data_IF_629830309480
#
_entry.id   IF_629830309480
#
_cell.length_a   1.000
_cell.length_b   1.000
_cell.length_c   1.000
_cell.angle_alpha   90.00
_cell.angle_beta   90.00
_cell.angle_gamma   90.00
#
_symmetry.space_group_name_H-M   'P 1'
#
loop_
_entity.id
_entity.type
_entity.pdbx_description
1 polymer ?
#
# COMPACT_ATOMS: atom_id res chain seq x y z
N UNK A 1 -12.58 -7.60 24.13
CA UNK A 1 -11.80 -7.01 23.85
C UNK A 1 -12.42 -4.87 23.98
N UNK A 2 -11.81 -4.32 24.76
CA UNK A 2 -11.78 -2.85 25.40
C UNK A 2 -12.23 -2.12 23.99
N UNK A 3 -12.86 -1.21 23.85
CA UNK A 3 -13.07 -0.23 22.85
C UNK A 3 -11.89 0.37 22.65
N UNK A 4 -11.05 0.59 23.70
CA UNK A 4 -9.80 1.53 23.34
C UNK A 4 -8.77 0.73 22.23
N UNK A 5 -8.53 -0.55 22.26
CA UNK A 5 -7.80 -1.48 21.31
C UNK A 5 -8.67 -1.23 20.45
N UNK A 6 -9.83 -1.51 19.82
CA UNK A 6 -10.16 -0.81 18.59
C UNK A 6 -10.04 0.33 17.71
N UNK A 7 -10.06 1.27 18.62
CA UNK A 7 -9.81 2.54 18.18
C UNK A 7 -8.29 2.45 17.97
N UNK A 8 -7.59 2.22 18.83
CA UNK A 8 -6.16 2.59 18.26
C UNK A 8 -5.59 1.79 17.24
N UNK A 9 -5.91 0.15 16.57
CA UNK A 9 -6.09 -0.23 15.20
C UNK A 9 -6.85 0.33 14.10
N UNK A 10 -7.99 1.01 14.55
CA UNK A 10 -8.91 1.45 13.46
C UNK A 10 -8.25 2.76 12.71
N UNK A 11 -7.18 3.54 13.91
CA UNK A 11 -6.64 4.74 13.33
C UNK A 11 -5.29 4.94 12.21
N UNK A 12 -4.64 3.61 12.12
CA UNK A 12 -3.67 2.79 11.06
C UNK A 12 -4.31 1.79 10.27
N UNK A 13 -5.07 1.65 10.14
CA UNK A 13 -6.10 0.67 9.30
C UNK A 13 -6.55 1.69 8.31
N UNK A 14 -6.93 2.75 9.22
CA UNK A 14 -7.66 3.83 7.98
C UNK A 14 -6.50 4.77 7.15
N UNK A 15 -5.72 5.28 7.88
CA UNK A 15 -4.95 5.99 7.19
C UNK A 15 -4.02 4.92 6.06
N UNK A 16 -3.47 3.50 6.28
CA UNK A 16 -3.28 2.80 5.52
C UNK A 16 -4.43 2.54 3.99
N UNK A 17 -5.62 2.53 4.25
CA UNK A 17 -6.66 2.61 3.00
C UNK A 17 -6.71 3.60 2.08
N UNK A 18 -6.45 4.93 2.55
CA UNK A 18 -6.42 6.51 2.55
C UNK A 18 -5.11 5.87 1.78
N UNK A 19 -4.20 5.46 2.27
CA UNK A 19 -2.88 5.64 1.18
C UNK A 19 -2.70 4.40 0.05
N UNK A 20 -3.46 3.30 0.19
CA UNK A 20 -3.73 2.05 -1.17
C UNK A 20 -4.63 3.17 -1.98
N UNK A 21 -5.42 3.31 -1.78
CA UNK A 21 -6.55 4.51 -2.70
C UNK A 21 -5.97 5.49 -3.66
N UNK A 22 -4.82 6.27 -2.79
CA UNK A 22 -4.48 6.96 -3.65
C UNK A 22 -3.47 6.87 -3.95
N UNK A 23 -2.75 5.90 -4.19
CA UNK A 23 -1.63 4.42 -4.65
C UNK A 23 -2.74 4.45 -6.10
N UNK A 24 -3.45 3.53 -5.71
CA UNK A 24 -3.97 2.38 -6.39
C UNK A 24 -4.48 3.62 -7.93
N UNK A 25 -5.25 4.84 -7.42
CA UNK A 25 -5.90 6.01 -8.29
C UNK A 25 -4.74 6.99 -9.09
N UNK A 26 -3.54 6.94 -8.60
CA UNK A 26 -2.52 7.53 -9.58
C UNK A 26 -1.59 6.30 -10.38
N UNK A 27 -1.86 4.95 -9.86
CA UNK A 27 -1.42 4.27 -10.78
C UNK A 27 -2.20 4.01 -12.03
N UNK A 28 -3.52 4.08 -11.93
CA UNK A 28 -4.38 3.86 -12.37
C UNK A 28 -5.06 5.00 -13.88
N UNK A 29 -4.53 6.25 -13.28
CA UNK A 29 -4.23 7.36 -14.32
C UNK A 29 -3.31 7.72 -14.92
N UNK A 30 -2.25 6.98 -14.03
CA UNK A 30 -1.08 7.39 -15.26
C UNK A 30 -1.09 6.08 -16.09
N UNK A 31 -1.25 5.28 -16.21
CA UNK A 31 -1.76 4.06 -16.85
C UNK A 31 -2.72 4.33 -18.44
N UNK A 32 -3.57 5.21 -18.06
CA UNK A 32 -4.74 5.74 -18.61
C UNK A 32 -3.68 6.69 -19.65
N UNK A 33 -3.00 8.22 -18.85
CA UNK A 33 -2.52 9.17 -19.44
C UNK A 33 -1.37 8.48 -20.35
N UNK A 34 -0.45 7.61 -20.57
CA UNK A 34 0.86 6.81 -20.88
C UNK A 34 0.80 6.20 -21.89
N UNK A 35 0.10 5.76 -21.49
CA UNK A 35 -0.50 4.06 -23.02
C UNK A 35 -1.40 4.51 -23.83
N UNK A 36 -0.79 4.42 -24.77
CA UNK A 36 -1.29 3.87 -26.46
C UNK A 36 -2.41 3.53 -26.28
N UNK A 37 -3.12 4.11 -27.08
CA UNK A 37 -4.87 3.92 -27.16
C UNK A 37 -5.25 2.03 -27.65
N UNK A 38 -3.72 1.73 -28.50
CA UNK A 38 -4.39 0.27 -29.02
C UNK A 38 -3.88 -0.27 -27.90
N UNK A 39 -3.09 0.03 -27.03
CA UNK A 39 -2.42 -1.25 -26.19
C UNK A 39 -2.75 -0.81 -24.72
N UNK A 40 -3.72 0.21 -24.47
CA UNK A 40 -3.88 0.68 -23.19
C UNK A 40 -4.69 -0.61 -22.35
N UNK A 41 -6.01 -1.41 -22.79
CA UNK A 41 -6.30 -2.53 -22.50
C UNK A 41 -5.26 -3.42 -22.00
N UNK A 42 -4.20 -3.47 -22.40
CA UNK A 42 -3.30 -4.47 -21.95
C UNK A 42 -2.21 -3.82 -21.45
N UNK A 43 -2.08 -2.68 -21.24
CA UNK A 43 -1.31 -2.04 -20.07
C UNK A 43 -2.24 -1.86 -18.50
N UNK A 44 -3.89 -2.24 -18.64
CA UNK A 44 -4.25 -2.00 -17.19
C UNK A 44 -4.32 -3.20 -17.03
N UNK A 45 -3.84 -4.32 -17.91
CA UNK A 45 -3.82 -5.88 -17.55
C UNK A 45 -2.92 -6.28 -17.21
N UNK A 46 -1.49 -5.58 -17.46
CA UNK A 46 -0.40 -6.04 -17.00
C UNK A 46 -0.02 -5.07 -15.14
N UNK A 47 -0.81 -3.75 -15.19
CA UNK A 47 -0.92 -3.78 -13.90
C UNK A 47 -1.68 -4.01 -13.29
N UNK A 48 -2.97 -5.32 -13.16
CA UNK A 48 -3.71 -5.67 -12.68
C UNK A 48 -2.98 -6.94 -11.85
N UNK A 49 -2.20 -7.67 -12.72
CA UNK A 49 -1.50 -8.46 -12.83
C UNK A 49 -0.52 -8.47 -11.46
N UNK A 50 -0.11 -6.74 -11.79
CA UNK A 50 1.35 -7.05 -10.77
C UNK A 50 1.39 -6.61 -9.47
N UNK A 51 -0.02 -5.81 -9.63
CA UNK A 51 -0.81 -5.82 -8.36
C UNK A 51 -0.96 -6.96 -7.71
N UNK A 52 -1.63 -7.72 -8.30
CA UNK A 52 -2.41 -9.24 -7.78
C UNK A 52 -0.65 -9.79 -7.56
N UNK A 53 0.42 -10.01 -8.33
CA UNK A 53 1.63 -10.54 -7.72
C UNK A 53 2.27 -10.31 -6.54
N UNK A 54 2.02 -8.74 -6.48
CA UNK A 54 2.14 -8.15 -5.17
C UNK A 54 1.79 -8.64 -4.00
N UNK A 55 0.05 -8.45 -4.16
CA UNK A 55 -0.71 -9.02 -3.07
C UNK A 55 -0.39 -10.29 -2.72
N UNK A 56 0.23 -11.04 -3.57
CA UNK A 56 0.34 -12.63 -3.18
C UNK A 56 1.39 -12.28 -2.35
N UNK A 57 2.82 -12.21 -2.74
CA UNK A 57 4.06 -12.06 -2.53
C UNK A 57 4.01 -11.56 -0.71
N UNK A 58 3.03 -9.99 -0.71
CA UNK A 58 3.06 -9.41 0.55
C UNK A 58 2.55 -10.17 1.42
N UNK A 59 1.62 -11.14 1.42
CA UNK A 59 0.65 -12.41 1.95
C UNK A 59 1.58 -13.40 2.00
N UNK A 60 2.24 -13.78 1.53
CA UNK A 60 3.09 -14.47 1.63
C UNK A 60 4.38 -14.32 2.74
N UNK A 61 4.95 -13.31 2.75
CA UNK A 61 5.60 -12.86 3.66
C UNK A 61 5.21 -12.33 4.78
N UNK A 62 4.02 -11.69 5.00
CA UNK A 62 3.27 -11.79 6.33
C UNK A 62 2.91 -12.92 7.03
N UNK A 63 2.19 -13.71 6.02
CA UNK A 63 2.37 -15.27 6.52
C UNK A 63 3.81 -15.74 7.04
N UNK A 64 4.98 -15.96 6.55
CA UNK A 64 5.80 -15.97 7.31
C UNK A 64 6.12 -15.79 8.52
N UNK A 65 6.41 -14.15 8.42
CA UNK A 65 6.31 -12.99 9.95
C UNK A 65 5.41 -13.43 11.18
N UNK A 66 4.28 -13.81 10.54
CA UNK A 66 3.50 -14.13 11.54
C UNK A 66 3.38 -15.69 12.00
N UNK A 67 4.02 -16.26 10.93
CA UNK A 67 4.24 -18.28 12.15
C UNK A 67 5.49 -18.06 12.62
N UNK A 68 6.28 -17.72 11.88
CA UNK A 68 7.76 -17.94 12.33
C UNK A 68 8.71 -17.08 13.37
N UNK A 69 8.25 -15.53 13.34
CA UNK A 69 8.41 -14.92 15.00
C UNK A 69 7.71 -14.30 15.66
N UNK A 70 5.96 -13.91 15.49
CA UNK A 70 5.08 -13.22 15.99
C UNK A 70 4.14 -12.28 15.51
N UNK A 71 2.47 -12.67 15.63
CA UNK A 71 1.69 -11.63 15.25
C UNK A 71 2.73 -10.05 15.40
N UNK A 72 2.58 -9.89 16.59
CA UNK A 72 3.15 -8.83 16.95
C UNK A 72 4.30 -8.18 15.54
N UNK A 73 5.35 -9.29 15.44
CA UNK A 73 6.61 -8.45 14.42
C UNK A 73 5.74 -8.77 12.99
N UNK A 74 4.92 -8.97 12.81
CA UNK A 74 4.46 -9.34 11.46
C UNK A 74 3.76 -7.36 11.51
N UNK A 75 3.20 -7.11 12.18
CA UNK A 75 2.03 -5.84 12.23
C UNK A 75 3.22 -4.73 12.31
N UNK A 76 4.75 -4.81 13.58
CA UNK A 76 5.36 -3.93 13.45
C UNK A 76 5.93 -3.80 11.98
N UNK A 77 6.46 -4.63 11.53
CA UNK A 77 6.95 -4.80 9.99
C UNK A 77 6.38 -4.06 9.18
N UNK A 78 4.65 -3.90 9.05
CA UNK A 78 3.94 -3.34 8.06
C UNK A 78 3.77 -2.08 8.66
N UNK A 79 3.53 -1.89 10.08
CA UNK A 79 3.68 -0.32 10.10
C UNK A 79 4.96 0.29 9.62
N UNK A 80 6.27 0.06 10.20
CA UNK A 80 7.16 0.65 9.78
C UNK A 80 7.33 1.00 8.18
N UNK A 81 7.06 0.19 7.39
CA UNK A 81 6.89 0.08 6.24
C UNK A 81 5.84 1.11 5.41
N UNK A 82 4.99 1.29 6.36
CA UNK A 82 4.11 2.85 6.17
C UNK A 82 4.36 3.33 6.77
N UNK A 83 5.17 3.63 8.18
CA UNK A 83 5.91 5.05 8.07
C UNK A 83 6.91 5.33 7.53
N UNK A 84 7.52 4.74 6.87
CA UNK A 84 8.64 5.31 5.71
C UNK A 84 8.05 5.75 4.40
N UNK A 85 6.81 4.77 4.34
CA UNK A 85 5.83 5.66 2.87
C UNK A 85 5.87 6.75 3.42
N UNK A 86 5.08 7.04 4.34
CA UNK A 86 4.59 8.51 4.91
C UNK A 86 5.39 9.49 4.69
N UNK A 87 6.53 9.06 5.35
CA UNK A 87 7.72 10.02 5.26
C UNK A 87 8.13 10.62 4.52
N UNK A 88 8.68 9.35 3.36
CA UNK A 88 9.00 10.01 1.86
C UNK A 88 7.66 11.06 1.13
N UNK A 89 6.15 10.66 1.53
CA UNK A 89 5.41 11.30 0.83
C UNK A 89 5.24 12.67 1.29
N UNK A 90 5.52 12.59 2.60
CA UNK A 90 5.47 14.04 3.30
C UNK A 90 6.43 14.76 3.01
N UNK A 91 7.97 14.57 2.66
CA UNK A 91 9.02 14.68 2.13
C UNK A 91 8.86 15.14 0.85
N UNK A 92 8.40 14.62 -0.55
CA UNK A 92 7.60 15.02 -1.72
C UNK A 92 7.06 16.04 -1.59
N UNK A 93 5.95 16.09 -0.60
CA UNK A 93 4.73 17.12 -0.52
C UNK A 93 5.57 18.64 -0.30
N UNK A 94 6.32 18.77 0.98
CA UNK A 94 7.27 19.83 1.64
C UNK A 94 7.96 20.46 0.37
N UNK A 95 8.76 19.35 -0.73
CA UNK A 95 9.61 20.05 -1.66
C UNK A 95 9.08 20.10 -2.73
N UNK A 96 7.58 19.74 -3.03
CA UNK A 96 6.71 20.97 -3.88
C UNK A 96 5.58 21.77 -3.52
N UNK A 97 5.64 22.47 -2.12
CA UNK A 97 5.41 23.55 -1.36
C UNK A 97 6.68 24.63 -1.59
N UNK A 98 7.62 24.37 -1.59
CA UNK A 98 9.03 25.34 -1.95
C UNK A 98 9.74 25.43 -2.55
#
# INVERSE_FOLDING_TARGET
>A
MSGTTIVVLAIPFFLAGVGIGAVETAQYSAVATLAPSDLRGSAFGLLATVQSLGNLAASVVAGVLWTALSPAAAFTYLAAWMLLALAGLLFTAVRRAS
#
